data_IF_391430758847
#
_entry.id   IF_391430758847
#
_cell.length_a   1.000
_cell.length_b   1.000
_cell.length_c   1.000
_cell.angle_alpha   90.00
_cell.angle_beta   90.00
_cell.angle_gamma   90.00
#
_symmetry.space_group_name_H-M   'P 1'
#
loop_
_entity.id
_entity.type
_entity.pdbx_description
1 polymer ?
#
# COMPACT_ATOMS: atom_id res chain seq x y z
N UNK A 1 -46.65 6.48 32.32
CA UNK A 1 -45.94 5.24 31.67
C UNK A 1 -44.70 5.33 32.04
N UNK A 2 -44.15 4.32 33.12
CA UNK A 2 -43.01 4.66 33.66
C UNK A 2 -41.68 3.33 33.14
N UNK A 3 -40.94 4.27 32.34
CA UNK A 3 -39.49 4.15 32.41
C UNK A 3 -39.55 2.57 31.52
N UNK A 4 -39.24 2.65 29.94
CA UNK A 4 -38.28 1.82 29.61
C UNK A 4 -36.53 1.60 29.74
N UNK A 5 -36.50 0.86 30.97
CA UNK A 5 -34.78 0.88 31.05
C UNK A 5 -34.34 -0.29 30.13
N UNK A 6 -33.37 0.02 29.53
CA UNK A 6 -32.59 -0.39 28.78
C UNK A 6 -32.45 -2.07 29.17
N UNK A 7 -33.34 -3.22 28.74
CA UNK A 7 -33.32 -4.85 29.13
C UNK A 7 -31.74 -5.21 28.58
N UNK A 8 -30.69 -5.46 29.70
CA UNK A 8 -29.61 -6.52 29.11
C UNK A 8 -29.89 -7.70 28.47
N UNK A 9 -28.90 -7.86 27.68
CA UNK A 9 -29.06 -9.46 26.88
C UNK A 9 -28.90 -9.91 28.02
N UNK A 10 -29.84 -11.50 27.35
CA UNK A 10 -29.31 -12.87 28.52
C UNK A 10 -28.17 -13.53 27.39
N UNK A 11 -28.02 -14.60 28.31
CA UNK A 11 -27.24 -15.67 27.82
C UNK A 11 -27.49 -16.33 26.43
N UNK A 12 -29.16 -16.60 26.35
CA UNK A 12 -30.11 -17.13 25.65
C UNK A 12 -29.78 -16.01 24.16
N UNK A 13 -30.20 -14.98 24.46
CA UNK A 13 -29.62 -13.50 23.24
C UNK A 13 -28.38 -13.61 22.63
N UNK A 14 -27.34 -13.47 23.66
CA UNK A 14 -26.03 -14.08 23.40
C UNK A 14 -25.64 -14.74 22.61
N UNK A 15 -26.35 -16.42 22.71
CA UNK A 15 -25.85 -17.74 21.99
C UNK A 15 -26.98 -17.25 20.39
N UNK A 16 -27.90 -16.69 20.74
CA UNK A 16 -28.41 -16.71 19.46
C UNK A 16 -27.85 -15.73 18.57
N UNK A 17 -27.29 -14.90 18.88
CA UNK A 17 -26.86 -13.61 18.42
C UNK A 17 -25.09 -14.28 17.45
N UNK A 18 -24.68 -14.87 18.47
CA UNK A 18 -23.04 -15.71 17.99
C UNK A 18 -23.49 -16.69 16.82
N UNK A 19 -24.49 -17.62 17.39
CA UNK A 19 -24.80 -18.47 16.07
C UNK A 19 -25.10 -17.73 14.95
N UNK A 20 -25.74 -16.85 14.82
CA UNK A 20 -26.37 -16.38 13.81
C UNK A 20 -25.29 -15.38 13.00
N UNK A 21 -24.48 -14.71 13.77
CA UNK A 21 -22.90 -13.86 13.37
C UNK A 21 -22.04 -14.42 12.71
N UNK A 22 -22.15 -15.85 13.04
CA UNK A 22 -21.01 -17.38 12.82
C UNK A 22 -21.18 -17.27 11.54
N UNK A 23 -22.84 -17.53 11.58
CA UNK A 23 -23.55 -17.79 9.86
C UNK A 23 -23.51 -16.73 8.74
N UNK A 24 -23.52 -15.81 9.04
CA UNK A 24 -23.95 -14.30 8.42
C UNK A 24 -22.43 -13.69 7.92
N UNK A 25 -21.89 -13.52 9.22
CA UNK A 25 -19.97 -13.24 9.17
C UNK A 25 -20.22 -11.33 8.80
N UNK A 26 -21.07 -10.98 9.44
CA UNK A 26 -21.34 -9.46 9.17
C UNK A 26 -19.73 -8.40 9.70
N UNK A 27 -19.09 -9.21 10.32
CA UNK A 27 -17.91 -8.67 11.13
C UNK A 27 -16.84 -9.11 9.77
N UNK A 28 -16.97 -10.15 8.91
CA UNK A 28 -16.01 -9.69 7.83
C UNK A 28 -16.14 -9.05 6.69
N UNK A 29 -17.34 -8.17 6.92
CA UNK A 29 -17.78 -6.94 5.55
C UNK A 29 -16.71 -6.24 5.36
N UNK A 30 -16.61 -5.48 4.55
CA UNK A 30 -15.27 -4.34 4.01
C UNK A 30 -16.45 -3.10 3.92
N UNK A 31 -15.37 -2.32 4.64
CA UNK A 31 -15.79 -0.98 4.92
C UNK A 31 -16.93 -0.35 4.09
N UNK A 32 -18.00 0.28 4.85
CA UNK A 32 -19.01 0.51 3.83
C UNK A 32 -20.36 -0.23 3.53
N UNK A 33 -20.08 -1.06 4.51
CA UNK A 33 -21.41 -2.29 4.10
C UNK A 33 -21.71 -2.90 5.08
N UNK A 34 -20.84 -2.95 6.50
CA UNK A 34 -20.57 -3.37 7.71
C UNK A 34 -21.89 -3.46 8.49
N UNK A 35 -23.01 -2.12 8.27
CA UNK A 35 -23.90 -1.48 9.29
C UNK A 35 -25.20 -2.30 8.32
N UNK A 36 -25.53 -2.55 7.10
CA UNK A 36 -26.57 -3.27 6.11
C UNK A 36 -26.48 -4.34 6.59
N UNK A 37 -25.46 -5.48 7.05
CA UNK A 37 -25.11 -6.72 7.49
C UNK A 37 -25.80 -7.36 8.90
N UNK A 38 -25.65 -6.08 9.60
CA UNK A 38 -25.97 -6.20 10.81
C UNK A 38 -27.12 -6.20 10.88
N UNK A 39 -28.01 -5.59 10.21
CA UNK A 39 -29.43 -4.63 10.01
C UNK A 39 -29.93 -5.79 9.34
N UNK A 40 -29.80 -6.72 8.44
CA UNK A 40 -30.00 -8.07 8.02
C UNK A 40 -29.67 -9.30 9.19
N UNK A 41 -28.98 -9.34 9.96
CA UNK A 41 -28.79 -10.11 10.89
C UNK A 41 -29.96 -9.87 11.85
N UNK A 42 -30.21 -8.52 12.19
CA UNK A 42 -30.75 -8.36 13.40
C UNK A 42 -32.23 -8.34 13.25
N UNK A 43 -33.00 -8.30 11.98
CA UNK A 43 -34.19 -8.68 11.16
C UNK A 43 -34.37 -10.32 11.10
N UNK A 44 -33.23 -11.35 10.81
CA UNK A 44 -33.16 -12.43 10.87
C UNK A 44 -33.58 -12.97 12.05
N UNK A 45 -32.94 -12.27 13.11
CA UNK A 45 -32.75 -12.93 14.54
C UNK A 45 -34.44 -12.48 15.42
N UNK A 46 -35.11 -11.39 14.85
CA UNK A 46 -36.17 -10.51 15.40
C UNK A 46 -37.48 -11.38 14.36
N UNK A 47 -37.30 -12.02 13.20
CA UNK A 47 -38.08 -12.70 12.50
C UNK A 47 -38.49 -14.25 13.76
N UNK A 48 -36.94 -14.80 13.72
CA UNK A 48 -37.06 -15.53 14.62
C UNK A 48 -38.47 -15.86 15.88
N UNK A 49 -39.33 -16.45 15.58
CA UNK A 49 -40.00 -16.43 17.12
C UNK A 49 -39.56 -16.83 18.50
N UNK A 50 -38.51 -17.83 18.32
CA UNK A 50 -37.60 -18.26 19.48
C UNK A 50 -36.78 -17.07 20.38
N UNK A 51 -36.36 -15.72 19.63
CA UNK A 51 -35.60 -14.95 19.77
C UNK A 51 -36.36 -13.90 20.58
N UNK A 52 -36.23 -14.23 22.10
CA UNK A 52 -36.96 -13.25 23.02
C UNK A 52 -37.23 -11.81 22.93
N UNK A 53 -36.36 -11.03 21.67
CA UNK A 53 -36.81 -9.75 21.47
C UNK A 53 -37.37 -9.35 20.23
N UNK A 54 -38.12 -8.67 20.51
CA UNK A 54 -39.15 -8.03 19.59
C UNK A 54 -38.54 -6.63 18.80
N UNK A 55 -37.45 -6.12 19.02
CA UNK A 55 -36.82 -5.25 18.46
C UNK A 55 -35.08 -5.15 18.68
N UNK A 56 -34.13 -5.26 17.50
CA UNK A 56 -33.18 -5.46 17.67
C UNK A 56 -32.29 -4.44 16.44
N UNK A 57 -31.66 -3.70 16.31
CA UNK A 57 -31.14 -2.87 15.22
C UNK A 57 -29.40 -3.67 15.34
N UNK A 58 -29.03 -3.28 13.75
CA UNK A 58 -28.02 -3.74 13.59
C UNK A 58 -26.90 -2.89 14.38
N UNK A 59 -26.84 -1.72 14.49
CA UNK A 59 -26.09 -0.97 15.94
C UNK A 59 -25.87 -1.74 17.34
N UNK A 60 -26.81 -1.75 17.07
CA UNK A 60 -27.21 -2.64 18.66
C UNK A 60 -26.86 -4.46 19.09
N UNK A 61 -27.19 -4.74 17.69
CA UNK A 61 -26.36 -6.45 17.40
C UNK A 61 -24.79 -6.21 17.69
N UNK A 62 -24.54 -5.05 16.50
CA UNK A 62 -22.82 -5.36 16.05
C UNK A 62 -22.40 -4.74 17.72
N UNK A 63 -23.21 -3.66 18.58
CA UNK A 63 -22.32 -3.19 19.91
C UNK A 63 -22.44 -4.15 20.62
N UNK A 64 -23.43 -5.45 20.75
CA UNK A 64 -23.48 -6.19 21.67
C UNK A 64 -22.25 -7.69 21.07
N UNK A 65 -22.16 -7.32 20.11
CA UNK A 65 -20.71 -8.47 19.72
C UNK A 65 -20.02 -8.13 19.98
N UNK A 66 -19.00 -7.11 19.23
CA UNK A 66 -18.20 -6.25 19.76
C UNK A 66 -17.49 -6.48 21.69
N UNK A 67 -18.76 -6.48 22.07
CA UNK A 67 -18.65 -6.44 23.92
C UNK A 67 -18.17 -7.96 24.33
N UNK A 68 -18.89 -9.08 23.46
CA UNK A 68 -18.57 -10.25 23.57
C UNK A 68 -17.22 -10.70 23.40
N UNK A 69 -17.10 -10.38 21.81
CA UNK A 69 -15.50 -10.65 21.58
C UNK A 69 -14.45 -9.80 22.29
N UNK A 70 -14.48 -8.71 22.93
CA UNK A 70 -13.34 -8.01 23.38
C UNK A 70 -13.33 -9.33 24.95
N UNK A 71 -14.60 -9.25 26.05
CA UNK A 71 -14.51 -9.71 27.02
C UNK A 71 -14.10 -11.27 26.44
N UNK A 72 -14.11 -12.07 25.55
CA UNK A 72 -13.70 -12.97 25.20
C UNK A 72 -11.87 -13.27 25.33
N UNK A 73 -11.90 -12.30 24.47
CA UNK A 73 -10.31 -12.25 24.36
C UNK A 73 -9.77 -11.75 25.49
N UNK A 74 -10.12 -11.05 26.46
CA UNK A 74 -9.69 -10.59 28.05
C UNK A 74 -9.30 -11.68 29.14
N UNK A 75 -10.29 -12.52 28.65
CA UNK A 75 -10.29 -13.95 29.47
C UNK A 75 -9.89 -14.72 28.90
N UNK A 76 -9.63 -15.45 28.05
CA UNK A 76 -8.39 -16.21 27.11
C UNK A 76 -7.33 -15.49 27.70
N UNK A 77 -7.11 -14.37 27.56
CA UNK A 77 -5.47 -13.88 27.57
C UNK A 77 -5.14 -13.89 29.21
N UNK A 78 -6.34 -14.16 30.03
CA UNK A 78 -5.76 -14.10 31.75
C UNK A 78 -5.93 -15.22 32.01
N UNK A 79 -6.56 -16.24 31.42
CA UNK A 79 -6.40 -17.41 31.47
C UNK A 79 -5.10 -18.31 31.01
N UNK A 80 -4.40 -17.61 29.38
CA UNK A 80 -3.43 -18.28 29.38
C UNK A 80 -2.31 -18.10 30.57
N UNK A 81 -2.22 -17.58 31.11
CA UNK A 81 -1.31 -16.79 32.31
C UNK A 81 -1.77 -17.39 33.52
N UNK A 82 -2.62 -18.38 33.95
CA UNK A 82 -2.99 -18.82 34.71
C UNK A 82 -2.73 -20.61 34.88
N UNK A 83 -2.36 -20.79 33.91
CA UNK A 83 -2.34 -22.32 33.23
C UNK A 83 -2.41 -23.13 34.68
N UNK A 84 -3.60 -23.87 34.58
CA UNK A 84 -3.45 -25.38 35.73
C UNK A 84 -5.35 -25.87 35.62
N UNK A 85 -6.25 -25.23 35.21
CA UNK A 85 -7.04 -25.80 35.35
C UNK A 85 -8.00 -26.31 34.27
N UNK A 86 -8.57 -27.44 33.76
CA UNK A 86 -8.99 -27.54 32.74
C UNK A 86 -10.95 -27.36 33.31
N UNK A 87 -11.29 -26.14 32.13
CA UNK A 87 -12.70 -25.67 32.75
C UNK A 87 -12.98 -26.52 31.30
N UNK A 88 -14.69 -27.06 31.70
CA UNK A 88 -15.50 -26.97 30.69
C UNK A 88 -16.23 -25.94 29.48
N UNK A 89 -15.41 -26.16 28.29
CA UNK A 89 -15.75 -25.11 27.45
C UNK A 89 -17.53 -25.05 26.95
N UNK A 90 -17.95 -23.82 27.29
CA UNK A 90 -19.24 -23.73 27.16
C UNK A 90 -19.58 -23.18 25.55
N UNK A 91 -20.97 -23.84 24.60
CA UNK A 91 -20.84 -23.48 23.36
C UNK A 91 -20.52 -22.35 23.06
N UNK A 92 -21.16 -20.99 24.31
CA UNK A 92 -21.00 -19.55 24.53
C UNK A 92 -19.09 -19.34 23.32
N UNK A 93 -18.24 -20.02 24.55
CA UNK A 93 -16.64 -20.64 24.38
C UNK A 93 -16.04 -20.53 22.92
N UNK A 94 -16.74 -21.70 22.60
CA UNK A 94 -16.77 -22.44 21.50
C UNK A 94 -16.77 -21.38 20.45
N UNK A 95 -18.33 -21.12 20.35
CA UNK A 95 -18.53 -20.07 18.99
C UNK A 95 -17.78 -18.79 19.17
N UNK A 96 -17.01 -18.13 20.35
CA UNK A 96 -16.24 -16.73 20.63
C UNK A 96 -14.91 -17.23 20.06
N UNK A 97 -14.71 -18.51 20.32
CA UNK A 97 -12.96 -18.80 19.83
C UNK A 97 -12.93 -18.75 18.33
N UNK A 98 -13.98 -19.23 17.58
CA UNK A 98 -14.04 -19.41 16.74
C UNK A 98 -14.16 -18.12 15.26
N UNK A 99 -15.24 -17.56 15.97
CA UNK A 99 -15.28 -16.05 15.73
C UNK A 99 -14.52 -15.02 15.75
N UNK A 100 -13.19 -15.23 16.93
CA UNK A 100 -12.16 -14.71 17.05
C UNK A 100 -10.65 -15.14 16.21
N UNK A 101 -10.90 -16.41 15.72
CA UNK A 101 -10.20 -17.15 15.01
C UNK A 101 -10.01 -16.36 13.27
N UNK A 102 -11.53 -16.20 13.21
CA UNK A 102 -11.76 -16.06 12.16
C UNK A 102 -11.77 -14.24 11.32
N UNK A 103 -11.23 -13.28 12.42
CA UNK A 103 -11.31 -11.94 12.69
C UNK A 103 -9.90 -12.06 12.82
N UNK A 104 -8.70 -12.91 13.40
CA UNK A 104 -7.64 -12.33 13.04
C UNK A 104 -7.27 -13.53 12.33
N UNK A 105 -7.79 -14.43 11.05
CA UNK A 105 -7.09 -14.50 9.77
C UNK A 105 -7.57 -13.37 8.77
N UNK A 106 -8.62 -13.30 9.30
CA UNK A 106 -9.10 -11.73 8.38
C UNK A 106 -7.99 -10.64 8.64
N UNK A 107 -8.08 -10.14 10.04
CA UNK A 107 -6.99 -9.15 9.63
C UNK A 107 -5.43 -9.71 9.44
N UNK A 108 -4.83 -10.65 9.69
CA UNK A 108 -3.66 -11.12 8.62
C UNK A 108 -3.58 -11.46 7.18
N UNK A 109 -4.52 -11.22 7.04
CA UNK A 109 -4.74 -11.68 5.11
C UNK A 109 -4.56 -10.25 4.65
N UNK A 110 -5.49 -9.54 5.37
CA UNK A 110 -5.59 -8.05 4.87
C UNK A 110 -4.21 -7.26 5.33
N UNK A 111 -4.22 -7.28 6.24
CA UNK A 111 -2.41 -7.00 6.25
C UNK A 111 -1.58 -7.45 5.14
N UNK A 112 -1.56 -8.74 4.91
CA UNK A 112 -0.88 -9.14 4.39
C UNK A 112 -1.11 -8.95 2.50
N UNK A 113 -2.00 -8.56 2.06
CA UNK A 113 -2.48 -7.80 1.18
C UNK A 113 -2.30 -6.41 1.02
N UNK A 114 -2.14 -5.46 1.69
CA UNK A 114 -1.70 -3.99 1.69
C UNK A 114 -0.16 -4.22 2.11
N UNK A 115 0.74 -5.00 2.63
CA UNK A 115 2.24 -5.17 2.52
C UNK A 115 2.62 -5.65 1.31
N UNK A 116 2.02 -6.68 0.56
CA UNK A 116 2.17 -7.00 -1.23
C UNK A 116 2.48 -6.10 -1.69
N UNK A 117 0.50 -5.03 -1.62
CA UNK A 117 0.72 -4.16 -3.02
C UNK A 117 1.78 -2.79 -2.49
N UNK A 118 2.25 -2.78 -1.09
CA UNK A 118 3.16 -1.49 -0.83
C UNK A 118 4.71 -2.36 -1.63
N UNK A 119 5.15 -2.96 -1.27
CA UNK A 119 6.38 -3.51 -1.97
C UNK A 119 5.96 -3.89 -3.27
N UNK A 120 5.08 -3.90 -3.94
CA UNK A 120 5.16 -3.70 -5.44
C UNK A 120 5.39 -2.33 -5.94
N UNK A 121 4.82 -1.06 -5.25
CA UNK A 121 5.01 0.10 -4.96
C UNK A 121 6.44 0.81 -5.20
N UNK A 122 7.08 0.21 -3.89
CA UNK A 122 8.20 0.79 -3.94
C UNK A 122 9.23 -0.24 -5.06
N UNK A 123 9.00 -1.62 -5.35
CA UNK A 123 9.47 -1.97 -6.17
C UNK A 123 9.38 -1.31 -8.04
N UNK A 124 8.15 -0.63 -8.12
CA UNK A 124 7.65 -0.52 -9.29
C UNK A 124 8.87 1.53 -9.08
N UNK A 125 8.67 2.32 -8.16
CA UNK A 125 9.42 3.15 -7.74
C UNK A 125 10.96 3.45 -8.03
N UNK A 126 11.33 2.01 -7.43
CA UNK A 126 12.96 1.67 -7.75
C UNK A 126 12.94 1.74 -8.69
N UNK A 127 12.54 0.99 -9.87
CA UNK A 127 12.97 0.43 -10.97
C UNK A 127 12.71 2.07 -12.04
N UNK A 128 11.71 2.41 -11.52
CA UNK A 128 11.89 4.17 -12.49
C UNK A 128 12.36 5.14 -12.10
N UNK A 129 13.05 4.91 -10.97
CA UNK A 129 13.98 6.01 -10.52
C UNK A 129 15.47 5.16 -10.93
N UNK A 130 15.82 4.09 -11.36
CA UNK A 130 16.71 3.25 -11.73
C UNK A 130 17.01 3.71 -13.26
N UNK A 131 15.51 3.61 -13.88
CA UNK A 131 15.61 3.92 -15.33
C UNK A 131 15.96 5.49 -15.52
N UNK A 132 15.78 6.55 -14.59
CA UNK A 132 15.33 7.83 -14.65
C UNK A 132 17.34 7.84 -14.76
N UNK A 133 17.91 7.81 -13.63
CA UNK A 133 19.40 7.87 -13.67
C UNK A 133 20.15 7.17 -14.73
N UNK A 134 19.73 6.00 -15.25
CA UNK A 134 20.44 6.02 -16.45
C UNK A 134 19.89 6.11 -17.75
N UNK A 135 19.15 6.87 -18.09
CA UNK A 135 18.87 7.93 -19.16
C UNK A 135 19.68 9.19 -18.51
N UNK A 136 19.75 9.94 -17.21
CA UNK A 136 20.83 10.94 -16.88
C UNK A 136 21.91 10.63 -17.15
N UNK A 137 22.54 9.39 -17.26
CA UNK A 137 24.02 9.41 -17.07
C UNK A 137 24.40 8.96 -18.71
N UNK A 138 22.94 8.50 -19.34
CA UNK A 138 23.50 8.37 -20.83
C UNK A 138 23.14 9.71 -21.64
N UNK A 139 22.59 10.28 -21.20
CA UNK A 139 22.76 11.64 -21.39
C UNK A 139 23.88 12.92 -21.28
N UNK A 140 24.16 12.71 -20.32
CA UNK A 140 25.40 13.11 -20.00
C UNK A 140 26.47 13.09 -20.61
N UNK A 141 26.65 11.69 -20.81
CA UNK A 141 27.72 11.27 -21.68
C UNK A 141 27.68 11.57 -23.08
N UNK A 142 26.60 11.69 -23.36
CA UNK A 142 25.86 11.61 -25.00
C UNK A 142 26.38 13.34 -24.90
N UNK A 143 26.36 14.27 -24.13
CA UNK A 143 26.38 15.62 -23.88
C UNK A 143 28.15 15.93 -23.72
N UNK A 144 29.00 15.52 -22.91
CA UNK A 144 30.55 15.51 -23.66
C UNK A 144 30.74 14.86 -24.47
N UNK A 145 30.63 13.85 -24.92
CA UNK A 145 31.18 13.14 -26.80
C UNK A 145 30.70 14.78 -27.49
N UNK A 146 29.73 15.54 -27.66
CA UNK A 146 29.53 16.12 -28.67
C UNK A 146 30.33 17.64 -28.30
N UNK A 147 30.33 17.80 -26.56
CA UNK A 147 31.28 19.21 -26.35
C UNK A 147 32.72 18.53 -26.97
N UNK A 148 33.56 17.24 -26.67
CA UNK A 148 34.47 16.77 -27.36
C UNK A 148 34.87 16.95 -28.87
N UNK A 149 33.49 16.47 -30.11
CA UNK A 149 33.55 16.49 -31.23
C UNK A 149 33.43 18.00 -31.26
N UNK A 150 32.64 19.05 -30.85
CA UNK A 150 32.41 20.74 -31.24
C UNK A 150 34.11 21.14 -30.91
N UNK A 151 34.78 20.86 -29.90
CA UNK A 151 36.21 21.10 -29.62
C UNK A 151 37.17 20.80 -30.65
N UNK A 152 37.15 19.19 -30.81
CA UNK A 152 38.19 18.36 -32.15
C UNK A 152 37.90 19.43 -33.38
N UNK A 153 36.64 20.05 -33.62
CA UNK A 153 36.36 20.62 -34.60
C UNK A 153 36.95 21.98 -34.78
N UNK A 154 36.80 22.25 -34.08
CA UNK A 154 37.13 24.23 -33.60
C UNK A 154 39.02 23.66 -33.62
N UNK A 155 39.15 23.10 -33.15
CA UNK A 155 41.00 23.11 -33.19
C UNK A 155 41.40 22.84 -34.28
N UNK A 156 40.71 21.87 -35.20
CA UNK A 156 41.16 21.29 -36.76
C UNK A 156 40.89 22.60 -37.25
N UNK A 157 39.80 23.38 -37.43
CA UNK A 157 39.53 24.76 -37.87
C UNK A 157 40.98 25.95 -37.83
N UNK A 158 40.91 26.13 -36.47
CA UNK A 158 41.81 27.01 -36.38
C UNK A 158 43.35 26.87 -36.72
N UNK A 159 43.70 25.24 -36.49
CA UNK A 159 44.98 24.77 -37.69
C UNK A 159 45.11 24.83 -38.72
N UNK A 160 43.83 24.45 -39.49
CA UNK A 160 43.62 25.23 -40.98
C UNK A 160 44.04 26.60 -41.24
N UNK A 161 43.42 27.46 -40.86
CA UNK A 161 43.25 28.71 -40.66
C UNK A 161 44.71 29.21 -40.55
N UNK A 162 45.42 28.75 -39.62
CA UNK A 162 46.98 29.23 -39.17
C UNK A 162 48.07 28.69 -40.79
N UNK A 163 47.70 27.49 -41.35
CA UNK A 163 48.30 26.63 -41.86
C UNK A 163 47.65 27.48 -43.43
N UNK A 164 46.76 28.35 -43.51
CA UNK A 164 46.38 29.29 -44.84
C UNK A 164 46.72 30.28 -44.64
N UNK A 165 47.08 31.00 -43.48
CA UNK A 165 48.03 32.43 -43.23
C UNK A 165 49.47 32.15 -43.65
N UNK A 166 50.08 30.92 -43.10
CA UNK A 166 51.40 30.32 -43.09
C UNK A 166 51.28 30.45 -45.05
N UNK A 167 51.02 29.76 -45.85
CA UNK A 167 50.93 29.48 -47.04
C UNK A 167 51.01 30.98 -47.88
N UNK A 168 49.77 32.01 -47.59
CA UNK A 168 49.76 33.26 -47.70
C UNK A 168 50.88 33.95 -47.40
N UNK A 169 51.61 33.97 -46.19
CA UNK A 169 52.72 34.60 -46.03
C UNK A 169 54.01 33.88 -46.87
N UNK A 170 54.59 32.43 -46.65
CA UNK A 170 55.59 32.37 -47.88
C UNK A 170 54.93 32.67 -49.26
N UNK A 171 53.98 32.58 -50.20
CA UNK A 171 53.40 33.43 -51.66
C UNK A 171 54.06 34.45 -51.56
N UNK A 172 53.61 35.40 -50.20
CA UNK A 172 53.81 36.71 -50.59
C UNK A 172 54.82 37.08 -51.37
N UNK A 173 55.96 36.07 -50.17
CA UNK A 173 57.56 36.27 -49.92
C UNK A 173 58.30 35.76 -51.09
N UNK A 174 57.86 34.91 -51.49
CA UNK A 174 58.24 34.29 -53.43
C UNK A 174 58.07 35.14 -54.24
N UNK A 175 56.61 35.79 -54.44
CA UNK A 175 56.26 37.33 -55.12
C UNK A 175 57.07 38.17 -54.72
N UNK A 176 57.71 38.92 -53.63
CA UNK A 176 58.71 39.79 -53.67
C UNK A 176 60.01 39.70 -54.26
N UNK A 177 60.66 37.73 -53.99
CA UNK A 177 61.53 37.53 -54.49
C UNK A 177 61.41 37.67 -55.62
N UNK A 178 60.42 37.29 -57.02
CA UNK A 178 60.17 37.21 -58.59
C UNK A 178 60.47 38.38 -58.76
N UNK A 179 59.66 39.33 -58.53
CA UNK A 179 59.48 41.08 -58.71
C UNK A 179 61.10 41.58 -58.42
N UNK A 180 61.43 41.25 -57.58
CA UNK A 180 62.99 42.03 -56.93
C UNK A 180 64.05 41.37 -58.19
N UNK A 181 63.74 40.26 -58.55
CA UNK A 181 64.75 39.79 -59.51
C UNK A 181 64.29 40.08 -60.94
N UNK A 182 63.02 40.52 -61.53
CA UNK A 182 62.89 41.19 -62.10
C UNK A 182 63.13 42.68 -62.58
N UNK A 183 63.52 43.55 -61.63
CA UNK A 183 63.61 44.83 -61.77
C UNK A 183 65.06 45.07 -61.78
N UNK A 184 66.25 43.98 -61.82
CA UNK A 184 67.70 43.96 -62.24
C UNK A 184 67.56 43.59 -64.00
#
# INVERSE_FOLDING_TARGET
MAEGRRRNFTDEEDLALLRQALGDRPFLQPRGGILAKWDELAATLVADASFPRDNLSGKTASGRFDKLVKAHRKQSAEAATLSGVSEEESEKTVLLDEIVALLDDYAARTAAAKETEQRKREREEELADNKAAREELAAQRAHERKEDHEESARARQEASEHMLKLVGAVTNSILAIIQAQKSN
#
